data_IF_600424969723
#
_entry.id   IF_600424969723
#
_cell.length_a   1.000
_cell.length_b   1.000
_cell.length_c   1.000
_cell.angle_alpha   90.00
_cell.angle_beta   90.00
_cell.angle_gamma   90.00
#
_symmetry.space_group_name_H-M   'P 1'
#
loop_
_entity.id
_entity.type
_entity.pdbx_description
1 polymer ?
#
# COMPACT_ATOMS: atom_id res chain seq x y z
N UNK A 1 -6.32 -2.20 -26.43
CA UNK A 1 -6.98 -1.74 -25.07
C UNK A 1 -6.70 -3.05 -23.77
N UNK A 2 -6.07 -1.96 -22.84
CA UNK A 2 -5.49 -3.15 -21.52
C UNK A 2 -5.13 -2.26 -20.89
N UNK A 3 -6.09 -1.47 -20.15
CA UNK A 3 -5.79 -0.51 -18.67
C UNK A 3 -5.87 -1.69 -17.55
N UNK A 4 -4.88 -1.56 -16.85
CA UNK A 4 -4.68 -2.53 -15.81
C UNK A 4 -5.11 -1.77 -14.56
N UNK A 5 -5.69 -0.46 -14.40
CA UNK A 5 -5.98 0.26 -13.45
C UNK A 5 -7.51 1.08 -13.58
N UNK A 6 -8.13 1.58 -13.05
CA UNK A 6 -9.34 2.25 -12.76
C UNK A 6 -8.36 3.43 -12.26
N UNK A 7 -8.85 4.45 -12.97
CA UNK A 7 -8.47 6.41 -13.02
C UNK A 7 -9.72 6.75 -11.62
N UNK A 8 -8.55 7.03 -10.36
CA UNK A 8 -9.38 8.67 -9.87
C UNK A 8 -8.66 9.97 -10.37
N UNK A 9 -9.90 10.53 -9.93
CA UNK A 9 -9.83 12.48 -10.23
C UNK A 9 -10.28 13.12 -9.46
N UNK A 10 -9.65 14.18 -9.06
CA UNK A 10 -9.79 15.09 -8.34
C UNK A 10 -11.31 15.44 -7.91
N UNK A 11 -11.73 15.57 -7.31
CA UNK A 11 -13.82 15.93 -6.97
C UNK A 11 -13.12 17.83 -6.80
N UNK A 12 -12.17 18.14 -6.81
CA UNK A 12 -12.43 19.63 -6.59
C UNK A 12 -11.03 20.44 -6.64
N UNK A 13 -11.21 21.59 -7.33
CA UNK A 13 -9.78 22.63 -7.31
C UNK A 13 -8.88 22.33 -6.20
N UNK A 14 -7.71 22.37 -6.43
CA UNK A 14 -6.20 21.96 -5.60
C UNK A 14 -5.64 22.54 -5.86
N UNK A 15 -4.53 23.55 -4.80
CA UNK A 15 -3.36 23.69 -5.30
C UNK A 15 -2.80 23.54 -4.13
N UNK A 16 -1.58 22.74 -4.86
CA UNK A 16 -0.39 22.47 -4.12
C UNK A 16 0.43 23.37 -3.98
N UNK A 17 0.61 24.18 -2.97
CA UNK A 17 1.60 26.05 -2.65
C UNK A 17 3.08 25.26 -2.06
N UNK A 18 3.48 23.97 -1.52
CA UNK A 18 4.67 23.75 -0.67
C UNK A 18 5.06 22.05 -1.48
N UNK A 19 5.81 21.64 -0.54
CA UNK A 19 5.99 20.19 -1.33
C UNK A 19 5.69 19.00 -0.17
N UNK A 20 4.82 19.74 0.71
CA UNK A 20 3.79 18.86 1.72
C UNK A 20 3.05 18.45 1.17
N UNK A 21 3.22 16.75 1.56
CA UNK A 21 2.15 15.91 1.63
C UNK A 21 0.50 16.02 1.75
N UNK A 22 -0.39 16.40 0.68
CA UNK A 22 -1.80 16.41 1.01
C UNK A 22 -2.73 15.77 0.44
N UNK A 23 -3.79 15.48 1.10
CA UNK A 23 -4.39 14.53 0.83
C UNK A 23 -5.93 15.49 -0.21
N UNK A 24 -6.20 14.76 -1.37
CA UNK A 24 -6.71 14.98 -2.56
C UNK A 24 -7.82 14.58 -2.76
N UNK A 25 -9.29 15.09 -2.02
CA UNK A 25 -10.19 14.07 -2.04
C UNK A 25 -10.89 13.46 -3.72
N UNK A 26 -10.97 12.51 -3.79
CA UNK A 26 -11.34 11.66 -5.04
C UNK A 26 -13.15 11.90 -5.40
N UNK A 27 -14.08 11.67 -4.08
CA UNK A 27 -15.65 11.80 -3.95
C UNK A 27 -15.44 10.22 -4.48
N UNK A 28 -14.80 9.37 -4.40
CA UNK A 28 -14.87 7.87 -4.64
C UNK A 28 -14.54 7.37 -3.08
N UNK A 29 -16.15 6.60 -2.91
CA UNK A 29 -16.04 5.95 -1.55
C UNK A 29 -15.78 4.41 -2.05
N UNK A 30 -15.74 3.94 -0.56
CA UNK A 30 -15.53 2.26 -1.00
C UNK A 30 -16.88 2.24 -0.06
N UNK A 31 -17.27 0.63 -0.65
CA UNK A 31 -16.38 -0.39 -0.67
C UNK A 31 -16.02 -0.99 -1.87
N UNK A 32 -14.20 -1.78 -1.87
CA UNK A 32 -14.01 -2.11 -3.10
C UNK A 32 -14.81 -3.50 -3.04
N UNK A 33 -16.02 -4.06 -3.27
CA UNK A 33 -16.26 -4.98 -3.76
C UNK A 33 -16.25 -5.73 -4.89
N UNK A 34 -15.48 -7.51 -5.06
CA UNK A 34 -15.72 -8.02 -6.06
C UNK A 34 -16.68 -9.53 -5.26
N UNK A 35 -17.88 -9.73 -5.52
CA UNK A 35 -18.74 -10.78 -5.06
C UNK A 35 -17.85 -12.03 -4.77
N UNK A 36 -17.06 -12.46 -5.65
CA UNK A 36 -15.90 -13.41 -5.51
C UNK A 36 -15.10 -13.48 -5.25
N UNK A 37 -14.02 -11.90 -4.80
CA UNK A 37 -12.75 -12.51 -3.85
C UNK A 37 -12.52 -11.03 -3.00
N UNK A 38 -12.41 -11.23 -2.23
CA UNK A 38 -11.18 -10.01 -1.55
C UNK A 38 -10.37 -9.50 -1.85
N UNK A 39 -10.64 -8.81 -2.69
CA UNK A 39 -9.35 -7.97 -3.18
C UNK A 39 -9.20 -6.62 -2.53
N UNK A 40 -8.24 -6.64 -2.71
CA UNK A 40 -7.60 -5.54 -2.27
C UNK A 40 -7.20 -4.49 -3.51
N UNK A 41 -6.73 -2.61 -3.69
CA UNK A 41 -6.51 -2.19 -4.12
C UNK A 41 -5.25 -1.77 -3.96
N UNK A 42 -4.30 -1.88 -4.85
CA UNK A 42 -3.02 -0.76 -4.79
C UNK A 42 -3.46 0.61 -5.36
N UNK A 43 -3.59 1.96 -4.94
CA UNK A 43 -3.80 3.12 -5.24
C UNK A 43 -2.61 3.62 -5.97
N UNK A 44 -1.68 3.88 -7.12
CA UNK A 44 -0.63 4.74 -7.86
C UNK A 44 -0.92 5.71 -8.18
N UNK A 45 -0.10 6.94 -8.55
CA UNK A 45 -0.28 8.05 -9.65
C UNK A 45 0.10 7.22 -10.74
N UNK A 46 -0.44 8.43 -11.93
CA UNK A 46 -0.93 8.03 -13.39
C UNK A 46 0.73 8.47 -13.77
N UNK A 47 1.02 7.76 -14.95
CA UNK A 47 2.38 8.59 -15.51
C UNK A 47 2.80 10.00 -15.94
N UNK A 48 0.80 10.32 -16.30
CA UNK A 48 1.08 11.28 -16.68
C UNK A 48 0.75 12.97 -15.75
N UNK A 49 0.52 12.79 -14.36
CA UNK A 49 0.73 13.03 -13.17
C UNK A 49 2.16 13.39 -12.99
N UNK A 50 2.77 12.38 -12.66
CA UNK A 50 4.22 12.08 -12.27
C UNK A 50 4.84 13.31 -13.24
N UNK A 51 4.58 13.31 -14.49
CA UNK A 51 5.26 14.44 -15.81
C UNK A 51 4.58 15.62 -15.34
N UNK A 52 3.40 15.64 -14.37
CA UNK A 52 3.18 17.13 -13.97
C UNK A 52 3.65 17.30 -13.14
N UNK A 53 4.88 16.98 -12.53
CA UNK A 53 5.40 17.05 -11.24
C UNK A 53 4.53 17.13 -9.76
N UNK A 54 3.18 15.71 -10.17
CA UNK A 54 2.68 15.60 -8.87
C UNK A 54 3.00 13.92 -8.63
N UNK A 55 3.40 14.56 -7.27
CA UNK A 55 4.29 12.94 -7.00
C UNK A 55 3.41 11.95 -6.02
N UNK A 56 2.23 10.82 -6.05
CA UNK A 56 1.22 10.30 -5.85
C UNK A 56 1.98 9.09 -4.85
N UNK A 57 1.95 9.34 -3.74
CA UNK A 57 2.19 8.27 -2.40
C UNK A 57 1.53 6.68 -2.94
N UNK A 58 1.84 5.97 -3.19
CA UNK A 58 1.35 4.56 -2.94
C UNK A 58 0.80 4.16 -1.75
N UNK A 59 -0.59 3.91 -2.31
CA UNK A 59 -1.39 3.16 -0.79
C UNK A 59 -2.04 1.92 -1.16
N UNK A 60 -2.09 0.95 -0.05
CA UNK A 60 -3.40 0.09 -0.41
C UNK A 60 -4.63 0.56 0.42
N UNK A 61 -5.71 -0.30 -0.28
CA UNK A 61 -7.06 0.48 0.16
C UNK A 61 -7.22 -1.28 0.07
N UNK A 62 -7.47 -1.22 1.60
CA UNK A 62 -8.85 -2.94 2.00
C UNK A 62 -10.00 -2.96 1.54
N UNK A 63 -10.22 -4.18 0.98
CA UNK A 63 -11.96 -4.37 0.47
C UNK A 63 -12.73 -3.91 1.40
N UNK A 64 -12.77 -3.68 2.48
CA UNK A 64 -13.79 -3.12 3.19
C UNK A 64 -13.53 -1.88 3.78
N UNK A 65 -13.05 -1.15 2.96
CA UNK A 65 -12.53 0.19 3.71
C UNK A 65 -13.95 0.89 2.97
N UNK A 66 -14.74 1.49 3.64
CA UNK A 66 -15.78 2.44 3.47
C UNK A 66 -15.96 3.74 3.06
N UNK A 67 -14.80 4.76 3.63
CA UNK A 67 -14.63 5.59 3.75
C UNK A 67 -14.34 6.51 2.17
N UNK A 68 -14.23 7.67 2.21
CA UNK A 68 -13.35 8.38 0.84
C UNK A 68 -12.26 7.72 0.00
N UNK A 69 -11.60 7.30 -0.72
CA UNK A 69 -10.68 6.77 -1.38
C UNK A 69 -10.21 8.09 -1.38
N UNK A 70 -9.31 8.92 -0.75
CA UNK A 70 -8.09 9.76 -0.92
C UNK A 70 -6.71 9.70 -1.75
N UNK A 71 -6.33 10.30 -2.43
CA UNK A 71 -4.24 10.40 -3.11
C UNK A 71 -4.20 11.16 -2.27
N UNK A 72 -2.94 11.04 -1.40
CA UNK A 72 -2.11 11.44 -0.90
C UNK A 72 -1.07 11.63 -2.14
N UNK A 73 -0.59 13.19 -2.08
CA UNK A 73 0.01 13.50 -2.80
C UNK A 73 0.77 14.99 -2.68
N UNK A 74 2.44 15.10 -3.61
CA UNK A 74 2.87 16.12 -3.16
C UNK A 74 3.47 16.63 -4.51
N UNK A 75 4.11 18.16 -4.55
CA UNK A 75 4.76 18.41 -5.65
C UNK A 75 6.35 18.92 -6.23
N UNK A 76 7.20 18.21 -6.98
CA UNK A 76 7.99 19.04 -6.87
C UNK A 76 8.30 20.24 -6.94
N UNK A 77 7.80 21.18 -7.46
CA UNK A 77 7.62 22.31 -7.99
C UNK A 77 6.48 23.10 -7.93
N UNK A 78 6.21 23.32 -6.57
CA UNK A 78 5.34 24.51 -6.30
C UNK A 78 5.39 25.54 -6.64
N UNK A 79 4.32 26.16 -7.38
CA UNK A 79 2.77 25.91 -7.24
C UNK A 79 2.78 25.15 -7.89
N UNK A 80 1.81 24.00 -7.52
CA UNK A 80 0.80 23.14 -8.57
C UNK A 80 -0.77 22.96 -8.35
N UNK A 81 -1.47 23.77 -9.73
CA UNK A 81 -3.06 23.23 -9.42
C UNK A 81 -3.40 22.30 -10.44
N UNK A 82 -4.11 21.22 -9.91
CA UNK A 82 -5.19 20.32 -10.48
C UNK A 82 -6.32 20.49 -10.45
N UNK A 83 -6.82 20.70 -11.74
CA UNK A 83 -8.91 20.87 -11.66
C UNK A 83 -9.13 19.65 -10.97
N UNK A 84 -10.38 20.29 -10.44
CA UNK A 84 -11.63 19.08 -10.48
C UNK A 84 -11.45 18.37 -11.80
N UNK A 85 -11.90 16.75 -11.58
CA UNK A 85 -11.93 16.17 -13.09
C UNK A 85 -10.29 15.41 -13.58
N UNK A 86 -9.38 16.30 -12.77
CA UNK A 86 -7.73 16.04 -13.53
C UNK A 86 -7.70 14.39 -12.76
N UNK A 87 -7.66 13.40 -13.95
CA UNK A 87 -7.23 11.87 -13.44
C UNK A 87 -5.60 12.01 -13.33
N UNK A 88 -5.63 11.80 -11.51
CA UNK A 88 -4.21 12.25 -10.86
C UNK A 88 -3.43 10.31 -10.37
N UNK A 89 -4.57 9.38 -10.34
CA UNK A 89 -4.25 8.18 -9.80
C UNK A 89 -5.16 7.06 -10.43
N UNK A 90 -4.92 5.95 -10.49
CA UNK A 90 -5.66 4.45 -10.88
C UNK A 90 -4.96 3.74 -9.21
N UNK A 91 -6.33 2.88 -9.63
CA UNK A 91 -6.57 1.73 -8.67
C UNK A 91 -5.97 0.30 -9.67
N UNK A 92 -4.85 -0.08 -9.03
CA UNK A 92 -4.67 -1.87 -9.66
C UNK A 92 -5.21 -2.65 -8.75
N UNK A 93 -5.69 -3.63 -9.41
CA UNK A 93 -6.27 -4.68 -8.22
C UNK A 93 -5.26 -5.60 -7.55
N UNK A 94 -5.05 -6.09 -6.39
CA UNK A 94 -4.16 -6.50 -6.01
C UNK A 94 -5.05 -8.41 -5.74
N UNK A 95 -4.10 -9.39 -5.88
CA UNK A 95 -4.79 -10.53 -5.67
C UNK A 95 -4.63 -10.66 -4.19
N UNK A 96 -5.47 -11.40 -3.05
CA UNK A 96 -5.21 -11.75 -2.03
C UNK A 96 -4.77 -12.82 -2.19
N UNK A 97 -3.23 -13.32 -1.35
CA UNK A 97 -2.63 -14.51 -1.49
C UNK A 97 -3.62 -15.24 0.02
N UNK A 98 -4.81 -15.82 -0.24
CA UNK A 98 -5.42 -16.30 0.78
C UNK A 98 -4.31 -17.63 1.07
N UNK A 99 -3.77 -17.72 2.38
CA UNK A 99 -3.10 -19.13 3.13
C UNK A 99 -4.21 -19.52 3.86
N UNK A 100 -4.34 -21.21 3.54
CA UNK A 100 -5.83 -22.01 4.32
C UNK A 100 -6.22 -21.53 5.54
N UNK A 101 -5.57 -20.65 6.27
CA UNK A 101 -5.36 -20.46 8.28
C UNK A 101 -6.50 -18.74 8.12
N UNK A 102 -6.77 -18.39 7.08
CA UNK A 102 -7.54 -17.38 7.29
C UNK A 102 -9.55 -17.23 6.92
N UNK A 103 -9.57 -18.39 7.43
CA UNK A 103 -10.83 -19.08 7.27
C UNK A 103 -11.94 -18.53 8.22
N UNK A 104 -11.31 -18.65 9.71
CA UNK A 104 -11.53 -18.70 11.10
C UNK A 104 -11.94 -17.41 11.95
N UNK A 105 -11.60 -15.85 11.29
CA UNK A 105 -11.86 -14.87 12.12
C UNK A 105 -12.54 -13.66 11.90
N UNK A 106 -13.83 -13.85 12.12
CA UNK A 106 -14.53 -12.49 11.69
C UNK A 106 -13.95 -11.59 12.46
N UNK A 107 -12.73 -10.88 11.64
CA UNK A 107 -11.90 -9.70 12.16
C UNK A 107 -13.36 -8.00 12.47
N UNK A 108 -12.76 -7.68 12.64
CA UNK A 108 -14.11 -6.51 13.17
C UNK A 108 -13.64 -5.33 12.16
N UNK A 109 -14.74 -4.94 11.96
CA UNK A 109 -15.45 -3.68 10.89
C UNK A 109 -14.30 -2.73 10.89
N UNK A 110 -13.54 -2.73 9.91
CA UNK A 110 -12.38 -1.21 9.85
C UNK A 110 -13.51 -0.04 9.46
N UNK A 111 -14.16 0.58 10.13
CA UNK A 111 -15.02 1.82 9.92
C UNK A 111 -14.20 2.81 9.02
N UNK A 112 -14.86 4.24 9.14
CA UNK A 112 -14.59 4.81 8.28
C UNK A 112 -12.71 5.31 8.50
N UNK A 113 -11.96 5.24 8.98
CA UNK A 113 -11.19 5.76 9.77
C UNK A 113 -9.57 5.40 9.12
N UNK A 114 -9.40 6.41 8.05
CA UNK A 114 -7.89 5.93 7.07
C UNK A 114 -7.21 7.21 6.91
N UNK A 115 -6.30 6.98 6.18
CA UNK A 115 -5.14 7.79 6.08
C UNK A 115 -4.49 8.96 7.11
N UNK A 116 -3.64 7.97 8.35
CA UNK A 116 -3.36 8.49 9.20
C UNK A 116 -3.98 9.31 10.29
N UNK A 117 -5.30 8.45 10.68
CA UNK A 117 -6.10 8.73 11.40
C UNK A 117 -5.31 8.25 12.78
N UNK A 118 -4.21 7.95 13.23
CA UNK A 118 -3.45 7.00 14.49
C UNK A 118 -2.32 8.52 14.82
N UNK A 119 -2.21 9.43 14.19
CA UNK A 119 -1.63 10.22 15.13
C UNK A 119 -0.39 10.88 14.08
N UNK A 120 0.69 11.33 14.57
CA UNK A 120 2.08 11.80 14.51
C UNK A 120 3.10 10.55 14.08
N UNK A 121 3.02 10.00 12.33
CA UNK A 121 3.74 9.20 12.34
C UNK A 121 5.49 9.03 12.40
N UNK A 122 6.20 8.46 13.39
CA UNK A 122 7.38 7.88 12.98
C UNK A 122 6.27 6.80 12.73
N UNK A 123 7.40 5.93 11.24
CA UNK A 123 7.21 5.48 10.49
C UNK A 123 8.27 4.12 10.99
N UNK A 124 8.12 3.06 12.22
CA UNK A 124 8.55 1.81 12.58
C UNK A 124 7.87 0.83 12.17
N UNK A 125 7.92 -0.06 10.83
CA UNK A 125 7.01 -1.06 10.31
C UNK A 125 7.06 -2.21 11.91
N UNK A 126 6.67 -2.08 12.75
CA UNK A 126 6.65 -3.59 13.97
C UNK A 126 5.37 -4.58 13.41
N UNK A 127 5.93 -5.42 13.23
CA UNK A 127 4.64 -6.45 13.39
C UNK A 127 5.76 -7.20 14.42
N UNK A 128 4.77 -7.63 15.50
CA UNK A 128 4.81 -8.60 16.77
C UNK A 128 4.60 -9.57 16.00
N UNK A 129 5.35 -10.49 16.32
CA UNK A 129 5.57 -11.86 16.06
C UNK A 129 5.55 -12.90 16.87
N UNK A 130 4.60 -13.76 17.29
CA UNK A 130 4.37 -14.87 18.11
C UNK A 130 5.42 -15.73 18.14
N UNK A 131 6.24 -16.19 16.79
CA UNK A 131 6.82 -16.97 16.63
C UNK A 131 8.00 -16.40 15.76
N UNK A 132 9.26 -17.09 15.89
CA UNK A 132 10.12 -16.46 15.46
C UNK A 132 10.17 -17.20 14.23
N UNK A 133 10.06 -16.87 12.90
CA UNK A 133 10.34 -17.78 11.47
C UNK A 133 11.63 -18.43 11.12
N UNK A 134 11.84 -19.36 11.57
CA UNK A 134 13.08 -20.20 11.20
C UNK A 134 12.97 -21.98 10.46
N UNK A 135 13.74 -21.56 9.41
CA UNK A 135 13.96 -22.90 8.48
C UNK A 135 15.21 -23.31 9.14
N UNK A 136 15.33 -24.37 8.60
CA UNK A 136 16.07 -25.88 8.92
C UNK A 136 16.36 -25.74 7.56
N UNK A 137 18.28 -25.83 7.69
CA UNK A 137 18.42 -26.04 6.13
C UNK A 137 20.18 -26.73 5.97
N UNK A 138 20.09 -27.67 5.48
CA UNK A 138 21.35 -28.42 5.41
C UNK A 138 22.11 -28.31 4.85
N UNK A 139 23.39 -27.69 5.21
CA UNK A 139 24.87 -27.01 4.80
C UNK A 139 25.05 -28.34 4.58
N UNK A 140 25.54 -28.65 3.23
CA UNK A 140 26.96 -29.59 2.91
C UNK A 140 27.87 -29.48 2.53
N UNK A 141 29.24 -29.83 3.02
CA UNK A 141 30.56 -29.56 2.15
C UNK A 141 31.37 -30.37 2.36
N UNK A 142 31.47 -31.43 0.89
CA UNK A 142 31.81 -32.62 0.80
C UNK A 142 31.43 -33.50 1.60
N UNK A 143 31.55 -34.93 2.36
CA UNK A 143 31.38 -35.28 2.47
C UNK A 143 30.22 -35.05 4.19
N UNK A 144 31.05 -34.28 4.71
CA UNK A 144 29.72 -33.78 5.85
C UNK A 144 28.56 -32.92 5.31
N UNK A 145 27.74 -32.99 6.30
CA UNK A 145 26.48 -32.54 6.08
C UNK A 145 26.28 -31.94 7.99
N UNK A 146 25.95 -30.59 7.63
CA UNK A 146 25.53 -29.69 8.80
C UNK A 146 24.04 -29.26 8.67
N UNK A 147 22.85 -29.65 9.94
CA UNK A 147 21.65 -29.04 10.01
C UNK A 147 22.10 -27.61 10.79
N UNK A 148 21.28 -26.55 10.15
CA UNK A 148 21.69 -25.51 10.65
C UNK A 148 19.75 -24.82 10.43
N UNK A 149 19.69 -24.07 11.88
CA UNK A 149 18.51 -23.73 11.77
C UNK A 149 18.39 -21.98 11.76
N UNK A 150 17.78 -21.31 10.72
CA UNK A 150 18.51 -20.19 10.39
C UNK A 150 17.08 -19.36 10.34
N UNK A 151 16.87 -17.76 10.88
CA UNK A 151 16.00 -17.42 10.60
C UNK A 151 15.76 -16.63 9.28
N UNK A 152 14.01 -16.77 8.40
CA UNK A 152 13.58 -16.61 7.40
C UNK A 152 13.84 -15.59 7.56
N UNK A 153 14.54 -14.57 6.82
CA UNK A 153 14.46 -13.22 6.93
C UNK A 153 13.73 -12.65 5.32
N UNK A 154 12.79 -11.51 5.00
CA UNK A 154 11.61 -10.93 4.03
C UNK A 154 12.53 -9.80 3.50
N UNK A 155 13.67 -9.70 4.12
CA UNK A 155 13.97 -8.28 3.28
C UNK A 155 14.82 -7.01 3.98
N UNK A 156 16.03 -6.90 4.75
CA UNK A 156 16.37 -5.85 4.89
C UNK A 156 18.13 -6.37 4.01
N UNK A 157 18.77 -5.47 3.22
CA UNK A 157 20.03 -5.93 2.28
C UNK A 157 21.26 -5.95 2.89
N UNK A 158 20.97 -5.57 4.46
CA UNK A 158 22.46 -6.23 5.58
C UNK A 158 22.34 -7.30 6.35
N UNK A 159 23.44 -8.05 6.54
CA UNK A 159 23.86 -8.84 7.75
C UNK A 159 25.05 -8.07 8.45
N UNK A 160 24.98 -7.47 9.15
CA UNK A 160 26.04 -7.24 10.14
C UNK A 160 26.46 -8.18 11.19
N UNK A 161 27.07 -9.34 11.31
CA UNK A 161 27.96 -10.35 12.24
C UNK A 161 28.80 -9.72 13.07
N UNK A 162 28.65 -9.14 14.41
CA UNK A 162 29.38 -8.98 15.38
C UNK A 162 29.98 -10.34 16.27
#
# INVERSE_FOLDING_TARGET
RGSLGLDLAASVDVTLIDTSVRKIPTGVTGPIYSATSALGVLLIGRSSAGMAGLIVLPGVIDADYTGEIQVCAYTLAPPLTIKKGTRIAQLVLLQKVATEKDIFRSAPERGAKGFGSTGDTVVNLVQQMSHRPVIEITLCHGSRQQRVKMMLDTGADVTIVS
#
